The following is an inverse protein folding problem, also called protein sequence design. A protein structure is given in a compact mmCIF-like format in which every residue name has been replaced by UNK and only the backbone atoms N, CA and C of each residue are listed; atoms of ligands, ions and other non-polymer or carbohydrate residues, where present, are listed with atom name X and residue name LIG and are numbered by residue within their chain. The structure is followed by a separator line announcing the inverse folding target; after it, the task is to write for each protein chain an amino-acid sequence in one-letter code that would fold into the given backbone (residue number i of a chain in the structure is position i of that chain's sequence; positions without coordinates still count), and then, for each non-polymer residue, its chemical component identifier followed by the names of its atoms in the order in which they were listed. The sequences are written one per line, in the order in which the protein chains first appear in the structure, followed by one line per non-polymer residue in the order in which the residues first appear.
data_IF_360913625333
#
_entry.id   IF_360913625333
#
_cell.length_a   1.000
_cell.length_b   1.000
_cell.length_c   1.000
_cell.angle_alpha   90.00
_cell.angle_beta   90.00
_cell.angle_gamma   90.00
#
_symmetry.space_group_name_H-M   'P 1'
#
loop_
_entity.id
_entity.type
_entity.pdbx_description
1 polymer ?
#
# COMPACT_ATOMS: atom_id res chain seq x y z
N UNK A 1 -3.53 6.39 -20.50
CA UNK A 1 -3.58 7.56 -19.66
C UNK A 1 -2.69 8.86 -20.50
N UNK A 2 -3.52 9.70 -20.90
CA UNK A 2 -3.25 11.43 -21.44
C UNK A 2 -2.78 11.70 -20.23
N UNK A 3 -2.21 12.90 -20.24
CA UNK A 3 -0.64 13.60 -19.42
C UNK A 3 -2.08 13.95 -18.03
N UNK A 4 -3.21 15.15 -18.95
CA UNK A 4 -4.00 15.41 -18.12
C UNK A 4 -4.97 14.58 -17.03
N UNK A 5 -5.15 12.81 -17.58
CA UNK A 5 -5.36 12.01 -16.68
C UNK A 5 -4.66 11.95 -15.44
N UNK A 6 -3.06 11.42 -16.25
CA UNK A 6 -2.15 11.22 -14.97
C UNK A 6 -1.90 12.79 -13.81
N UNK A 7 -1.99 13.92 -14.28
CA UNK A 7 -2.12 14.67 -13.43
C UNK A 7 -3.50 15.04 -12.28
N UNK A 8 -4.70 14.69 -12.86
CA UNK A 8 -5.96 14.96 -12.43
C UNK A 8 -5.71 13.55 -10.97
N UNK A 9 -5.01 12.21 -12.14
CA UNK A 9 -4.60 11.27 -10.77
C UNK A 9 -3.75 11.42 -9.53
N UNK A 10 -2.58 12.00 -9.96
CA UNK A 10 -1.62 12.71 -8.95
C UNK A 10 -2.74 13.28 -7.78
N UNK A 11 -3.11 14.18 -8.29
CA UNK A 11 -4.16 15.28 -7.77
C UNK A 11 -5.01 14.71 -6.83
N UNK A 12 -5.63 13.08 -7.12
CA UNK A 12 -6.42 12.62 -6.35
C UNK A 12 -5.49 11.82 -4.98
N UNK A 13 -4.76 11.29 -5.82
CA UNK A 13 -3.89 10.82 -4.32
C UNK A 13 -2.89 11.80 -3.46
N UNK A 14 -2.59 12.76 -3.82
CA UNK A 14 -2.27 13.64 -2.97
C UNK A 14 -3.02 14.27 -1.77
N UNK A 15 -4.71 14.67 -2.58
CA UNK A 15 -5.64 14.88 -1.73
C UNK A 15 -5.90 13.68 -0.65
N UNK A 16 -6.15 12.56 -1.21
CA UNK A 16 -6.20 11.79 -0.29
C UNK A 16 -5.02 11.53 0.55
N UNK A 17 -4.21 11.50 0.41
CA UNK A 17 -2.66 11.46 1.69
C UNK A 17 -2.81 12.78 2.63
N UNK A 18 -3.23 14.03 2.27
CA UNK A 18 -3.38 14.83 3.05
C UNK A 18 -4.61 15.16 3.84
N UNK A 19 -5.85 14.46 3.31
CA UNK A 19 -7.10 14.44 4.30
C UNK A 19 -7.24 12.89 5.21
N UNK A 20 -6.62 11.80 4.39
CA UNK A 20 -6.68 10.46 5.01
C UNK A 20 -5.74 9.93 5.64
N UNK A 21 -4.19 10.49 5.50
CA UNK A 21 -2.95 9.63 5.97
C UNK A 21 -2.39 8.94 5.06
N UNK A 22 -3.32 8.42 4.24
CA UNK A 22 -2.67 7.74 2.80
C UNK A 22 -3.50 7.62 1.62
N UNK A 23 -3.11 6.59 0.37
CA UNK A 23 -3.85 6.59 -1.13
C UNK A 23 -3.77 5.25 -1.18
N UNK A 24 -4.44 3.82 -1.33
CA UNK A 24 -4.35 2.98 -2.25
C UNK A 24 -4.91 2.44 -3.39
N UNK A 25 -3.81 2.04 -4.77
CA UNK A 25 -3.39 2.36 -5.71
C UNK A 25 -3.79 0.59 -5.81
N UNK A 26 -4.89 0.60 -6.76
CA UNK A 26 -5.60 -1.09 -7.07
C UNK A 26 -5.34 -1.69 -8.57
N UNK A 27 -4.47 -2.31 -9.07
CA UNK A 27 -4.09 -2.40 -10.52
C UNK A 27 -5.06 -3.72 -11.19
N UNK A 28 -6.15 -4.01 -11.54
CA UNK A 28 -7.25 -4.84 -11.72
C UNK A 28 -6.25 -5.92 -12.36
N UNK A 29 -6.93 -7.31 -12.23
CA UNK A 29 -6.82 -8.73 -12.52
C UNK A 29 -6.62 -8.42 -14.24
N UNK A 30 -5.82 -8.93 -15.27
CA UNK A 30 -6.05 -9.60 -16.27
C UNK A 30 -5.74 -10.67 -16.69
N UNK A 31 -5.68 -10.90 -17.54
CA UNK A 31 -5.53 -12.22 -18.16
C UNK A 31 -3.59 -12.97 -18.37
N UNK A 32 -3.14 -13.37 -17.51
CA UNK A 32 -1.67 -13.53 -17.30
C UNK A 32 -1.23 -13.06 -16.06
N UNK A 33 -1.75 -11.95 -15.50
CA UNK A 33 -1.53 -11.03 -14.47
C UNK A 33 -2.35 -10.79 -13.21
N UNK A 34 -1.48 -10.87 -12.27
CA UNK A 34 -1.79 -11.44 -10.79
C UNK A 34 -2.60 -9.93 -10.16
N UNK A 35 -3.57 -9.51 -10.14
CA UNK A 35 -3.88 -8.04 -9.26
C UNK A 35 -2.98 -8.07 -8.42
N UNK A 36 -3.23 -6.46 -8.10
CA UNK A 36 -2.36 -6.27 -6.49
C UNK A 36 -3.09 -4.62 -6.44
N UNK A 37 -2.67 -4.54 -5.13
CA UNK A 37 -2.40 -2.94 -4.65
C UNK A 37 -1.77 -2.76 -4.05
N UNK A 38 -1.55 -1.28 -3.81
CA UNK A 38 -0.31 -1.12 -2.70
C UNK A 38 -0.68 0.34 -2.24
N UNK A 39 -0.28 0.81 -0.47
CA UNK A 39 -0.55 1.78 -0.29
C UNK A 39 0.64 3.11 -0.21
N UNK A 40 0.23 4.31 -0.55
CA UNK A 40 1.47 5.83 -0.35
C UNK A 40 0.89 6.62 0.69
N UNK A 41 1.92 6.99 1.16
CA UNK A 41 1.76 8.05 2.27
C UNK A 41 1.71 7.47 3.43
N UNK A 42 1.60 6.48 3.71
CA UNK A 42 1.24 5.76 5.29
C UNK A 42 2.97 5.99 5.97
N UNK A 43 3.91 5.64 5.56
CA UNK A 43 5.18 5.75 5.52
C UNK A 43 5.64 7.37 5.99
N UNK A 44 5.04 7.88 4.86
CA UNK A 44 5.25 9.59 5.91
C UNK A 44 4.59 10.11 6.99
N UNK A 45 3.02 9.92 7.11
CA UNK A 45 1.69 10.25 7.93
C UNK A 45 2.30 9.61 9.20
N UNK A 46 2.49 8.07 9.21
CA UNK A 46 2.66 7.07 10.42
C UNK A 46 3.61 6.57 10.61
N UNK A 47 4.77 6.99 10.03
CA UNK A 47 6.60 6.03 10.36
C UNK A 47 6.11 4.67 10.32
N UNK A 48 5.02 4.03 9.75
CA UNK A 48 5.54 2.66 9.60
C UNK A 48 5.65 1.71 8.08
N UNK A 49 5.99 0.88 7.67
CA UNK A 49 6.30 0.54 6.23
C UNK A 49 4.75 0.76 5.61
N UNK A 50 4.81 0.91 4.20
CA UNK A 50 3.35 0.95 3.10
C UNK A 50 3.11 -0.31 2.95
N UNK A 51 2.25 -0.93 2.62
CA UNK A 51 1.95 -2.72 2.39
C UNK A 51 1.67 -2.46 0.47
N UNK A 52 2.32 -3.42 -0.05
CA UNK A 52 2.10 -4.31 -1.01
C UNK A 52 1.51 -5.41 -0.93
N UNK A 53 0.38 -5.73 -1.74
CA UNK A 53 -0.59 -7.27 -1.19
C UNK A 53 -0.72 -7.54 -3.01
N UNK A 54 -0.65 -8.49 -3.07
CA UNK A 54 -0.80 -9.31 -4.28
C UNK A 54 -2.01 -10.42 -4.47
N UNK A 55 -2.63 -11.03 -5.33
CA UNK A 55 -3.47 -11.90 -5.43
C UNK A 55 -4.92 -11.66 -4.51
N UNK A 56 -4.90 -10.76 -3.60
CA UNK A 56 -6.31 -10.04 -3.08
C UNK A 56 -7.15 -8.96 -3.92
N UNK A 57 -8.73 -9.20 -3.91
CA UNK A 57 -9.96 -8.05 -4.35
C UNK A 57 -9.37 -6.93 -3.89
N UNK A 58 -9.72 -5.88 -4.68
CA UNK A 58 -9.60 -4.69 -4.15
C UNK A 58 -10.43 -4.04 -2.94
N UNK A 59 -11.35 -4.77 -2.47
CA UNK A 59 -12.23 -4.69 -1.46
C UNK A 59 -11.33 -5.19 -0.32
N UNK A 60 -10.83 -6.71 -0.38
CA UNK A 60 -10.12 -7.01 0.81
C UNK A 60 -8.73 -6.67 0.92
N UNK A 61 -7.96 -5.64 -0.48
CA UNK A 61 -6.53 -5.23 -0.23
C UNK A 61 -7.42 -3.78 0.99
N UNK A 62 -8.24 -2.85 0.45
CA UNK A 62 -8.69 -2.07 1.36
C UNK A 62 -8.59 -2.08 2.67
N UNK A 63 -10.03 -3.06 2.78
CA UNK A 63 -9.76 -3.49 4.20
C UNK A 63 -8.42 -3.85 5.13
N UNK A 64 -7.61 -4.60 4.52
CA UNK A 64 -6.54 -4.89 4.85
C UNK A 64 -5.51 -4.05 5.31
N UNK A 65 -5.01 -2.82 4.51
CA UNK A 65 -4.44 -1.78 4.72
C UNK A 65 -5.56 -0.50 5.58
N UNK A 66 -5.87 -0.42 5.61
CA UNK A 66 -7.50 0.14 7.07
C UNK A 66 -6.78 -0.49 8.17
N UNK A 67 -7.17 -1.84 8.27
CA UNK A 67 -6.73 -2.58 9.74
C UNK A 67 -5.97 -2.80 9.65
N UNK A 68 -4.56 -2.59 9.22
CA UNK A 68 -3.03 -2.48 9.49
C UNK A 68 -2.99 -0.93 9.75
N UNK A 69 -3.19 0.21 9.01
CA UNK A 69 -2.61 1.31 9.67
C UNK A 69 -3.08 1.74 11.07
N UNK A 70 -4.69 1.43 11.38
CA UNK A 70 -5.25 1.53 12.76
C UNK A 70 -4.57 1.01 13.70
N UNK A 71 -4.74 -0.61 13.48
CA UNK A 71 -3.98 -1.37 14.56
C UNK A 71 -2.36 -0.99 14.91
N UNK A 72 -1.61 -0.70 13.96
CA UNK A 72 -0.12 -0.05 13.98
C UNK A 72 0.47 1.17 14.14
N UNK A 73 -0.36 1.89 13.64
CA UNK A 73 0.14 3.68 13.72
C UNK A 73 0.79 4.37 14.69
N UNK A 74 0.44 3.07 15.93
CA UNK A 74 1.33 3.52 17.10
C UNK A 74 1.76 2.18 18.07
N UNK A 75 1.78 1.77 17.31
CA UNK A 75 2.08 -0.01 17.90
C UNK A 75 3.42 -0.91 16.85
N UNK A 76 3.90 -1.38 17.74
CA UNK A 76 5.19 -2.22 16.71
C UNK A 76 4.35 -3.58 15.74
N UNK A 77 5.23 -3.42 14.64
CA UNK A 77 4.47 -4.26 13.80
C UNK A 77 5.01 -5.64 13.68
N UNK A 78 4.72 -6.58 14.06
CA UNK A 78 5.13 -7.90 14.52
C UNK A 78 5.43 -8.63 13.02
N UNK A 79 6.77 -8.72 12.59
CA UNK A 79 7.32 -9.23 11.23
C UNK A 79 7.77 -10.45 11.81
N UNK A 80 7.58 -11.64 10.36
CA UNK A 80 7.75 -12.68 10.34
C UNK A 80 7.09 -13.61 11.50
N UNK A 81 5.45 -12.89 12.08
CA UNK A 81 4.82 -13.38 12.85
C UNK A 81 3.16 -13.43 12.46
N UNK A 82 2.38 -14.69 12.51
CA UNK A 82 1.08 -14.76 12.34
C UNK A 82 0.22 -14.03 13.16
N UNK A 83 -0.93 -13.37 12.39
CA UNK A 83 -1.33 -12.13 13.16
C UNK A 83 -2.84 -12.95 12.92
N UNK A 84 -3.51 -13.59 13.40
CA UNK A 84 -5.14 -14.32 12.84
C UNK A 84 -6.42 -13.09 12.74
N UNK A 85 -6.09 -12.14 14.20
CA UNK A 85 -7.41 -11.06 13.55
C UNK A 85 -7.19 -9.81 13.41
N UNK A 86 -5.98 -9.76 12.31
CA UNK A 86 -6.30 -8.48 11.40
C UNK A 86 -7.15 -8.29 10.34
N UNK A 87 -7.72 -9.74 9.83
CA UNK A 87 -8.65 -9.23 8.84
C UNK A 87 -10.03 -10.87 9.35
N UNK A 88 -11.02 -10.70 9.23
CA UNK A 88 -11.78 -12.16 9.68
C UNK A 88 -11.22 -13.28 8.81
N UNK A 89 -11.00 -12.53 7.18
CA UNK A 89 -10.82 -13.92 6.46
C UNK A 89 -9.31 -14.99 6.65
N UNK A 90 -8.53 -14.37 7.05
CA UNK A 90 -7.41 -15.29 6.94
C UNK A 90 -6.13 -14.82 7.88
N UNK A 91 -5.44 -15.87 8.42
CA UNK A 91 -4.40 -14.96 8.88
C UNK A 91 -3.25 -14.33 8.05
N UNK A 92 -2.61 -13.04 8.81
CA UNK A 92 -1.76 -12.35 7.76
C UNK A 92 -0.38 -12.00 8.54
N UNK A 93 0.87 -12.29 7.96
CA UNK A 93 2.49 -12.02 8.22
C UNK A 93 2.91 -11.38 7.57
N UNK A 94 3.51 -10.54 7.68
CA UNK A 94 4.36 -9.31 7.43
C UNK A 94 5.58 -9.84 6.90
N UNK A 95 6.44 -9.02 5.38
CA UNK A 95 7.29 -9.76 5.56
C UNK A 95 8.20 -8.82 4.70
N UNK A 96 9.17 -8.14 4.92
CA UNK A 96 10.12 -6.70 4.53
C UNK A 96 10.16 -7.18 2.95
N UNK A 97 9.91 -6.44 2.53
CA UNK A 97 10.07 -6.04 1.01
C UNK A 97 10.88 -5.13 0.22
N UNK A 98 12.09 -5.35 -0.61
CA UNK A 98 13.43 -4.71 -0.94
C UNK A 98 12.41 -3.53 -1.78
N UNK A 99 12.41 -2.36 -1.75
CA UNK A 99 11.76 -1.77 -2.92
C UNK A 99 12.62 -1.82 -4.73
N UNK A 100 13.49 -2.01 -4.46
CA UNK A 100 14.14 -2.14 -5.90
C UNK A 100 13.41 -2.82 -6.84
N UNK A 101 12.77 -4.22 -5.82
CA UNK A 101 11.44 -5.27 -6.21
C UNK A 101 10.25 -4.70 -6.53
N UNK A 102 9.92 -3.72 -6.35
CA UNK A 102 8.44 -2.36 -6.37
C UNK A 102 9.01 -1.46 -7.54
N UNK A 103 9.77 -1.30 -8.08
CA UNK A 103 10.23 0.10 -8.92
C UNK A 103 8.98 0.10 -10.16
N UNK A 104 8.84 -1.42 -10.54
CA UNK A 104 8.01 -1.52 -11.87
C UNK A 104 6.41 -1.54 -11.26
N UNK A 105 6.32 -1.11 -10.15
CA UNK A 105 4.75 -1.83 -9.77
C UNK A 105 4.54 -0.80 -9.14
N UNK A 106 4.70 -0.04 -7.69
CA UNK A 106 4.43 0.85 -7.00
C UNK A 106 4.55 2.07 -7.49
N UNK A 107 4.59 2.28 -8.90
CA UNK A 107 4.69 3.76 -9.27
C UNK A 107 4.15 4.90 -8.68
N UNK A 108 3.06 5.46 -8.11
CA UNK A 108 2.62 6.11 -7.05
C UNK A 108 3.20 6.31 -6.01
N UNK A 109 4.12 5.80 -5.60
CA UNK A 109 5.15 5.66 -4.43
C UNK A 109 6.21 6.10 -4.75
N UNK A 110 6.94 5.54 -5.70
CA UNK A 110 8.28 5.99 -6.39
C UNK A 110 8.03 7.47 -6.55
N UNK A 111 6.97 7.61 -7.08
CA UNK A 111 7.03 9.28 -7.73
C UNK A 111 6.53 10.39 -6.51
N UNK A 112 5.38 9.67 -5.70
CA UNK A 112 5.29 10.64 -4.75
C UNK A 112 6.59 10.74 -2.94
N UNK A 113 7.28 9.80 -2.91
CA UNK A 113 7.85 9.90 -2.35
C UNK A 113 10.03 10.53 -2.92
N UNK A 114 9.99 10.17 -4.34
CA UNK A 114 11.02 10.46 -5.03
C UNK A 114 12.20 10.13 -4.61
N UNK A 115 12.98 10.98 -3.78
CA UNK A 115 14.35 10.93 -3.48
C UNK A 115 14.40 10.49 -1.94
N UNK A 116 13.27 10.40 -0.94
CA UNK A 116 12.87 10.04 0.52
C UNK A 116 12.61 8.80 0.38
N UNK A 117 13.74 7.86 1.59
CA UNK A 117 13.21 7.18 1.61
C UNK A 117 11.85 6.33 2.06
N UNK A 118 11.49 5.65 1.88
CA UNK A 118 10.20 4.44 2.75
C UNK A 118 10.83 3.15 2.71
N UNK A 119 9.57 2.50 3.71
CA UNK A 119 9.62 0.99 3.13
C UNK A 119 8.25 0.66 2.77
N UNK A 120 8.37 -0.75 2.62
CA UNK A 120 7.35 -1.95 2.18
C UNK A 120 7.39 -3.06 3.08
N UNK A 121 6.31 -3.72 3.66
CA UNK A 121 5.68 -4.43 3.70
C UNK A 121 4.65 -5.62 2.76
N UNK A 122 5.25 -7.03 2.56
CA UNK A 122 3.99 -7.73 1.84
C UNK A 122 3.61 -8.99 2.63
#
# INVERSE_FOLDING_TARGET
MSDLEKEKYFKTVHDNIENYGFHNTYVMEEIGFTPFGYSTGIFKNFGIPELFISGLPNGLTNTLTNNYVERYKHQQIPLNQKIDDLIDCFPVYFIEVRNELLSEYALTSFKFYENSDFKYLQ
#
